data_IF_559130061306
#
_entry.id   IF_559130061306
#
_cell.length_a   1.000
_cell.length_b   1.000
_cell.length_c   1.000
_cell.angle_alpha   90.00
_cell.angle_beta   90.00
_cell.angle_gamma   90.00
#
_symmetry.space_group_name_H-M   'P 1'
#
loop_
_entity.id
_entity.type
_entity.pdbx_description
1 polymer ?
#
# COMPACT_ATOMS: atom_id res chain seq x y z
N UNK A 1 -2.75 -2.86 -17.88
CA UNK A 1 -2.64 -4.04 -17.14
C UNK A 1 -1.93 -3.27 -16.13
N UNK A 2 -2.62 -3.58 -14.47
CA UNK A 2 -2.04 -3.24 -13.60
C UNK A 2 -1.90 -4.45 -12.68
N UNK A 3 -1.05 -4.25 -12.31
CA UNK A 3 -0.43 -5.90 -11.40
C UNK A 3 0.95 -5.87 -10.82
N UNK A 4 1.58 -6.75 -10.51
CA UNK A 4 2.95 -6.73 -10.16
C UNK A 4 3.06 -8.36 -9.52
N UNK A 5 3.95 -8.55 -9.03
CA UNK A 5 4.95 -9.83 -8.37
C UNK A 5 4.57 -9.78 -6.73
N UNK A 6 3.65 -11.21 -6.30
CA UNK A 6 3.42 -11.09 -4.92
C UNK A 6 4.44 -12.18 -4.18
N UNK A 7 5.47 -11.83 -3.46
CA UNK A 7 6.46 -12.45 -2.85
C UNK A 7 6.40 -13.47 -1.77
N UNK A 8 5.24 -13.60 -1.76
CA UNK A 8 4.67 -14.81 -0.79
C UNK A 8 3.03 -14.97 -0.80
N UNK A 9 2.45 -15.88 -1.06
CA UNK A 9 1.05 -16.51 -0.31
C UNK A 9 0.69 -17.48 0.02
N UNK A 10 0.16 -17.85 1.27
CA UNK A 10 0.17 -18.52 2.02
C UNK A 10 -1.21 -18.65 2.37
N UNK A 11 -2.24 -19.83 2.85
CA UNK A 11 -3.33 -19.83 3.73
C UNK A 11 -3.29 -20.25 4.74
N UNK A 12 -4.07 -19.64 5.90
CA UNK A 12 -4.34 -19.83 7.41
C UNK A 12 -5.16 -20.01 7.90
N UNK A 13 -6.08 -20.62 8.61
CA UNK A 13 -7.07 -21.00 9.26
C UNK A 13 -8.33 -20.53 8.31
N UNK A 14 -8.27 -20.67 6.95
CA UNK A 14 -9.54 -20.15 5.60
C UNK A 14 -8.91 -18.63 5.18
N UNK A 15 -8.08 -17.71 6.12
CA UNK A 15 -7.70 -16.92 5.46
C UNK A 15 -6.51 -17.16 4.69
N UNK A 16 -6.45 -16.04 3.18
CA UNK A 16 -5.37 -16.02 2.42
C UNK A 16 -4.18 -14.92 2.62
N UNK A 17 -3.39 -15.11 2.99
CA UNK A 17 -2.73 -13.80 3.42
C UNK A 17 -1.21 -13.69 2.28
N UNK A 18 -1.27 -12.52 2.04
CA UNK A 18 -0.39 -11.92 1.17
C UNK A 18 0.89 -10.80 1.81
N UNK A 19 1.83 -11.70 1.53
CA UNK A 19 3.20 -11.30 2.36
C UNK A 19 3.94 -10.51 1.70
N UNK A 20 4.25 -9.55 1.57
CA UNK A 20 5.50 -8.74 0.84
C UNK A 20 6.29 -8.39 1.75
N UNK A 21 7.87 -8.63 1.63
CA UNK A 21 9.28 -8.38 2.17
C UNK A 21 9.66 -7.13 2.00
N UNK A 22 9.94 -6.57 2.82
CA UNK A 22 10.81 -5.61 2.94
C UNK A 22 11.57 -5.76 3.35
N UNK A 23 13.02 -5.33 3.00
CA UNK A 23 14.56 -5.21 3.33
C UNK A 23 15.32 -4.18 4.25
N UNK A 24 14.20 -3.00 3.80
CA UNK A 24 14.53 -1.50 4.26
C UNK A 24 13.14 -0.78 4.37
N UNK A 25 13.19 0.27 4.89
CA UNK A 25 12.49 1.45 5.65
C UNK A 25 12.06 0.89 7.05
N UNK A 26 10.96 1.31 7.36
CA UNK A 26 9.98 1.17 8.60
C UNK A 26 8.62 0.60 9.01
N UNK A 27 7.83 0.11 9.36
CA UNK A 27 5.99 -0.41 9.24
C UNK A 27 5.84 1.21 9.78
N UNK A 28 4.29 1.41 8.81
CA UNK A 28 3.87 2.87 8.72
C UNK A 28 1.94 1.98 8.93
N UNK A 29 1.75 2.98 9.82
CA UNK A 29 0.19 2.76 10.49
C UNK A 29 -0.50 4.02 10.04
N UNK A 30 -1.05 3.91 8.71
CA UNK A 30 -1.86 5.49 8.31
C UNK A 30 -3.30 4.77 9.18
N UNK A 31 -3.43 6.67 9.25
CA UNK A 31 -5.20 6.57 9.67
C UNK A 31 -5.94 6.10 9.13
N UNK A 32 -6.22 6.26 7.74
CA UNK A 32 -7.50 5.57 6.72
C UNK A 32 -6.60 5.76 5.49
N UNK A 33 -7.73 4.74 4.56
CA UNK A 33 -7.23 4.36 3.81
C UNK A 33 -7.12 5.56 2.42
N UNK A 34 -7.40 6.84 2.93
CA UNK A 34 -7.52 7.82 1.87
C UNK A 34 -5.51 7.99 1.95
N UNK A 35 -4.98 8.49 2.84
CA UNK A 35 -4.33 8.34 3.07
C UNK A 35 -2.66 7.51 2.31
N UNK A 36 -3.91 6.32 1.72
CA UNK A 36 -2.46 5.77 0.47
C UNK A 36 -2.99 6.15 -0.65
N UNK A 37 -3.73 7.04 -0.50
CA UNK A 37 -4.30 7.60 -2.46
C UNK A 37 -3.30 9.09 -2.45
N UNK A 38 -3.22 9.76 -0.52
CA UNK A 38 -3.05 11.54 -0.83
C UNK A 38 -1.76 11.47 -0.79
N UNK A 39 -0.73 12.13 -2.02
CA UNK A 39 0.22 12.33 -2.24
C UNK A 39 0.65 13.41 -1.12
N UNK A 40 1.56 12.92 -0.19
CA UNK A 40 2.57 13.52 0.59
C UNK A 40 4.26 13.20 1.23
N UNK A 41 4.46 13.39 1.57
CA UNK A 41 5.82 12.99 2.54
C UNK A 41 5.37 11.79 3.33
N UNK A 42 6.47 10.74 2.69
CA UNK A 42 6.21 9.37 3.60
C UNK A 42 5.37 8.68 3.66
N UNK A 43 4.36 8.73 2.41
CA UNK A 43 2.99 8.25 1.81
C UNK A 43 3.21 6.39 1.94
N UNK A 44 2.23 5.46 2.95
CA UNK A 44 2.71 4.40 2.98
C UNK A 44 2.28 3.88 1.67
N UNK A 45 3.55 3.89 0.80
CA UNK A 45 3.42 3.08 -0.72
C UNK A 45 3.49 1.52 -0.29
N UNK A 46 4.22 0.65 0.24
CA UNK A 46 3.95 -0.10 0.81
C UNK A 46 3.02 -1.04 1.45
N UNK A 47 1.94 -0.44 1.90
CA UNK A 47 0.74 -0.86 2.44
C UNK A 47 0.00 -0.53 1.03
N UNK A 48 0.01 0.53 0.59
CA UNK A 48 -1.08 0.59 -1.11
C UNK A 48 -0.37 -0.62 -1.99
N UNK A 49 1.02 -0.75 -2.29
CA UNK A 49 0.90 -1.77 -3.21
C UNK A 49 0.37 -3.41 -2.57
N UNK A 50 0.63 -3.54 -0.95
CA UNK A 50 -0.09 -4.73 -0.92
C UNK A 50 -1.75 -4.53 -0.70
N UNK A 51 -2.30 -3.79 -0.90
CA UNK A 51 -3.78 -3.70 -0.60
C UNK A 51 -4.12 -3.55 -1.82
N UNK A 52 -3.24 -3.18 -3.26
CA UNK A 52 -3.43 -3.47 -4.43
C UNK A 52 -3.46 -5.02 -4.94
N UNK A 53 -2.28 -5.68 -4.34
CA UNK A 53 -2.70 -7.29 -4.77
C UNK A 53 -3.72 -7.90 -3.53
N UNK A 54 -4.12 -7.66 -2.61
CA UNK A 54 -5.33 -8.07 -2.04
C UNK A 54 -6.48 -7.36 -3.08
N UNK A 55 -6.64 -6.54 -3.54
CA UNK A 55 -7.53 -6.42 -3.87
C UNK A 55 -8.23 -7.18 -5.40
N UNK A 56 -6.91 -7.41 -6.17
CA UNK A 56 -6.48 -8.18 -7.06
C UNK A 56 -7.15 -10.04 -6.62
N UNK A 57 -6.55 -10.12 -5.44
CA UNK A 57 -6.74 -11.57 -4.95
C UNK A 57 -8.43 -11.95 -4.37
N UNK A 58 -8.82 -11.01 -3.58
CA UNK A 58 -10.22 -10.87 -3.34
C UNK A 58 -11.17 -11.46 -4.51
N UNK A 59 -11.29 -11.00 -5.82
CA UNK A 59 -11.47 -11.09 -6.54
C UNK A 59 -11.78 -12.38 -7.81
N UNK A 60 -10.38 -13.13 -7.06
CA UNK A 60 -10.25 -14.34 -7.71
C UNK A 60 -10.53 -15.38 -6.73
N UNK A 61 -10.50 -15.44 -5.41
CA UNK A 61 -10.64 -16.25 -4.57
C UNK A 61 -12.24 -15.77 -3.42
N UNK A 62 -12.66 -17.03 -2.74
CA UNK A 62 -13.87 -16.91 -2.42
C UNK A 62 -13.36 -17.18 -0.77
N UNK A 63 -11.73 -16.66 -0.48
CA UNK A 63 -11.46 -16.54 1.00
C UNK A 63 -11.68 -15.17 1.21
N UNK A 64 -11.38 -14.99 2.70
CA UNK A 64 -11.11 -13.99 3.53
C UNK A 64 -9.26 -13.24 2.61
N UNK A 65 -8.69 -12.44 2.81
CA UNK A 65 -7.46 -12.15 2.21
C UNK A 65 -7.11 -10.83 3.41
N UNK A 66 -6.06 -11.27 3.59
CA UNK A 66 -5.04 -10.59 4.81
C UNK A 66 -3.75 -10.15 4.35
N UNK A 67 -3.75 -8.78 3.87
CA UNK A 67 -2.46 -8.20 3.38
C UNK A 67 -1.49 -7.83 4.56
N UNK A 68 -0.41 -8.10 4.62
CA UNK A 68 0.73 -8.43 5.43
C UNK A 68 2.16 -7.77 4.75
N UNK A 69 3.01 -7.27 5.58
CA UNK A 69 4.13 -6.65 5.33
C UNK A 69 5.28 -6.63 6.28
N UNK A 70 5.88 -7.97 5.77
CA UNK A 70 7.03 -8.68 6.87
C UNK A 70 8.60 -7.70 6.52
N UNK A 71 9.10 -6.70 7.57
CA UNK A 71 10.23 -6.16 7.84
C UNK A 71 11.18 -7.08 7.81
N UNK A 72 12.24 -7.57 7.44
CA UNK A 72 12.90 -8.75 7.49
C UNK A 72 13.92 -8.55 8.57
N UNK A 73 14.49 -7.61 8.60
CA UNK A 73 15.08 -6.96 9.75
C UNK A 73 14.57 -6.81 11.31
N UNK A 74 13.27 -7.09 11.09
CA UNK A 74 12.25 -6.54 12.47
C UNK A 74 11.92 -8.32 13.05
N UNK A 75 11.74 -8.98 11.85
CA UNK A 75 11.66 -10.48 12.15
C UNK A 75 11.52 -11.66 13.24
N UNK A 76 13.06 -11.20 13.61
CA UNK A 76 13.52 -12.10 14.78
C UNK A 76 13.39 -11.24 16.34
N UNK A 77 12.29 -10.39 16.20
CA UNK A 77 11.68 -9.88 17.30
C UNK A 77 10.10 -10.27 17.83
N UNK A 78 10.35 -10.63 19.17
CA UNK A 78 8.75 -11.20 19.33
C UNK A 78 7.32 -10.47 19.39
N UNK A 79 8.36 -9.08 19.88
CA UNK A 79 7.09 -8.11 19.45
C UNK A 79 6.57 -7.56 18.13
N UNK A 80 7.31 -8.08 17.31
CA UNK A 80 7.46 -7.56 15.89
C UNK A 80 5.89 -8.01 15.37
N UNK A 81 4.41 -7.98 14.47
CA UNK A 81 3.91 -8.41 14.10
C UNK A 81 4.05 -7.89 12.18
N UNK A 82 3.79 -8.46 11.53
CA UNK A 82 3.67 -8.44 10.56
C UNK A 82 2.18 -7.76 9.42
N UNK A 83 1.60 -7.84 10.60
CA UNK A 83 -0.05 -7.13 10.41
C UNK A 83 0.17 -5.84 9.65
N UNK A 84 -0.88 -5.57 8.86
CA UNK A 84 -0.66 -4.00 8.78
C UNK A 84 -2.12 -3.82 9.56
N UNK A 85 -1.37 -2.42 10.15
CA UNK A 85 -2.75 -1.87 11.04
C UNK A 85 -2.84 -0.36 10.85
N UNK A 86 -4.08 0.08 10.89
CA UNK A 86 -5.05 1.30 10.10
C UNK A 86 -5.78 2.19 11.95
N UNK A 87 -5.17 3.36 11.42
CA UNK A 87 -5.72 4.20 12.89
C UNK A 87 -5.39 5.06 12.95
N UNK A 88 -6.06 5.94 13.50
CA UNK A 88 -5.09 7.64 13.95
C UNK A 88 -4.21 7.45 15.07
N UNK A 89 -3.58 8.54 15.00
CA UNK A 89 -2.63 8.36 16.42
C UNK A 89 -3.37 8.82 17.45
N UNK A 90 -2.44 8.14 18.37
CA UNK A 90 -3.09 8.31 19.77
C UNK A 90 -4.12 7.24 19.89
N UNK A 91 -5.22 6.71 19.09
CA UNK A 91 -6.04 5.94 18.83
C UNK A 91 -5.82 4.17 18.96
N UNK A 92 -6.65 3.40 19.18
CA UNK A 92 -6.11 2.58 18.70
C UNK A 92 -6.10 2.08 17.56
N UNK A 93 -5.25 1.21 17.20
CA UNK A 93 -5.04 0.52 16.33
C UNK A 93 -6.26 -0.80 15.66
N UNK A 94 -6.40 -1.02 14.61
CA UNK A 94 -7.31 -2.32 13.98
C UNK A 94 -6.48 -2.77 12.97
N UNK A 95 -6.17 -3.74 13.09
CA UNK A 95 -5.17 -4.94 12.02
C UNK A 95 -5.93 -5.25 10.64
N UNK A 96 -5.46 -5.34 10.14
CA UNK A 96 -6.33 -5.38 8.47
C UNK A 96 -6.26 -7.19 8.30
N UNK A 97 -7.07 -8.06 8.94
CA UNK A 97 -7.19 -9.61 9.22
C UNK A 97 -8.42 -9.72 7.92
N UNK A 98 -8.78 -8.67 7.39
CA UNK A 98 -10.16 -9.13 6.69
C UNK A 98 -10.13 -7.70 5.48
N UNK A 99 -9.35 -7.80 4.49
CA UNK A 99 -9.28 -6.55 3.28
C UNK A 99 -10.37 -6.45 3.06
N UNK A 100 -11.88 -7.05 2.73
CA UNK A 100 -13.01 -6.87 2.51
C UNK A 100 -13.63 -6.00 3.15
N UNK A 101 -13.48 -5.35 4.02
CA UNK A 101 -13.81 -4.47 5.30
C UNK A 101 -13.29 -3.40 4.44
N UNK A 102 -12.06 -2.85 4.11
CA UNK A 102 -11.26 -2.19 3.13
C UNK A 102 -11.56 -2.17 1.55
N UNK A 103 -12.36 -3.08 0.78
CA UNK A 103 -11.80 -3.12 -0.54
C UNK A 103 -12.80 -2.25 -1.15
N UNK A 104 -14.17 -1.85 -0.88
CA UNK A 104 -15.13 -0.85 -1.77
C UNK A 104 -14.37 0.88 -1.30
N UNK A 105 -13.91 0.83 -0.50
CA UNK A 105 -13.15 2.41 -0.33
C UNK A 105 -12.05 2.09 -1.32
N UNK A 106 -10.60 1.51 -0.81
CA UNK A 106 -9.86 1.42 -1.79
C UNK A 106 -9.84 1.04 -3.15
N UNK A 107 -10.82 0.18 -3.94
CA UNK A 107 -11.39 0.11 -5.15
C UNK A 107 -11.89 1.77 -5.44
N UNK A 108 -12.94 2.24 -5.10
CA UNK A 108 -13.16 3.12 -5.47
C UNK A 108 -12.66 4.58 -5.57
N UNK A 109 -10.83 4.24 -5.12
CA UNK A 109 -9.96 5.72 -4.79
C UNK A 109 -9.32 5.65 -5.70
N UNK A 110 -8.87 3.83 -6.06
CA UNK A 110 -7.86 3.41 -7.26
C UNK A 110 -8.22 3.84 -8.49
N UNK A 111 -10.01 3.80 -8.55
CA UNK A 111 -10.53 3.85 -10.09
C UNK A 111 -10.33 5.38 -10.38
N UNK A 112 -10.64 6.21 -9.06
CA UNK A 112 -10.34 7.87 -9.28
C UNK A 112 -9.34 7.97 -9.51
N UNK A 113 -8.27 7.35 -8.90
CA UNK A 113 -6.71 7.83 -9.19
C UNK A 113 -6.51 7.41 -10.84
N UNK A 114 -6.68 6.48 -11.45
CA UNK A 114 -6.84 5.71 -12.49
C UNK A 114 -7.31 6.69 -13.68
N UNK A 115 -8.68 6.76 -13.33
CA UNK A 115 -9.81 8.17 -14.22
C UNK A 115 -8.35 9.31 -14.50
N UNK A 116 -8.13 9.99 -13.08
CA UNK A 116 -7.56 10.80 -12.97
C UNK A 116 -5.94 10.90 -14.51
N UNK A 117 -4.90 9.68 -13.95
CA UNK A 117 -4.37 9.49 -14.73
C UNK A 117 -4.19 8.92 -16.14
N UNK A 118 -5.74 8.75 -16.37
CA UNK A 118 -5.69 8.48 -18.01
C UNK A 118 -6.67 9.24 -18.54
N UNK A 119 -6.99 10.82 -17.93
CA UNK A 119 -7.55 11.87 -18.30
C UNK A 119 -6.63 12.87 -19.35
N UNK A 120 -7.06 12.84 -20.41
CA UNK A 120 -6.00 13.51 -21.50
C UNK A 120 -5.98 15.11 -21.41
N UNK A 121 -7.08 15.71 -20.77
CA UNK A 121 -7.47 17.26 -20.28
C UNK A 121 -6.53 17.10 -18.66
N UNK A 122 -5.90 16.32 -18.23
CA UNK A 122 -5.36 16.64 -17.19
C UNK A 122 -3.68 16.78 -17.46
N UNK A 123 -3.34 18.06 -16.80
CA UNK A 123 -2.09 18.04 -17.51
C UNK A 123 -1.02 17.51 -16.48
N UNK A 124 0.13 17.07 -16.38
CA UNK A 124 1.32 16.93 -15.65
C UNK A 124 1.69 17.51 -14.98
N UNK A 125 2.16 17.65 -13.97
CA UNK A 125 2.54 19.17 -13.21
C UNK A 125 3.98 18.49 -12.08
N UNK A 126 5.01 19.37 -12.24
CA UNK A 126 5.89 18.60 -11.43
C UNK A 126 5.63 18.28 -9.82
N UNK A 127 5.96 17.60 -9.29
CA UNK A 127 6.29 16.89 -8.07
C UNK A 127 6.54 18.20 -7.11
N UNK A 128 5.63 18.88 -6.05
CA UNK A 128 6.24 19.52 -4.97
C UNK A 128 7.28 19.10 -3.92
N UNK A 129 6.81 17.79 -3.76
CA UNK A 129 8.01 16.97 -2.77
C UNK A 129 9.16 16.74 -4.13
N UNK A 130 10.62 18.14 -3.35
CA UNK A 130 11.89 17.84 -3.73
C UNK A 130 12.84 16.78 -4.03
N UNK A 131 12.06 16.36 -2.74
CA UNK A 131 13.69 14.96 -2.23
C UNK A 131 13.07 14.02 -3.02
N UNK A 132 11.87 13.58 -3.49
CA UNK A 132 11.77 12.80 -4.87
C UNK A 132 12.67 12.94 -5.91
N UNK A 133 13.38 14.57 -6.34
CA UNK A 133 14.29 15.04 -7.50
C UNK A 133 15.13 14.21 -6.88
N UNK A 134 15.89 14.26 -5.64
CA UNK A 134 17.23 14.11 -5.47
C UNK A 134 17.67 12.87 -5.99
N UNK A 135 17.43 12.21 -6.62
CA UNK A 135 18.05 10.27 -7.00
C UNK A 135 16.96 10.25 -8.21
N UNK A 136 16.28 11.08 -8.54
CA UNK A 136 15.37 11.16 -9.86
C UNK A 136 16.42 10.92 -10.99
N UNK A 137 16.41 10.16 -12.40
CA UNK A 137 17.12 10.66 -12.87
C UNK A 137 16.80 11.30 -14.71
N UNK A 138 15.54 12.08 -14.26
CA UNK A 138 14.80 12.67 -14.60
C UNK A 138 15.04 14.52 -14.19
N UNK A 139 15.42 14.92 -13.41
CA UNK A 139 15.80 15.96 -12.89
C UNK A 139 15.97 16.73 -13.37
N UNK A 140 17.19 16.73 -13.89
CA UNK A 140 17.69 18.07 -14.78
C UNK A 140 17.00 18.48 -15.81
N UNK A 141 16.11 17.80 -16.50
CA UNK A 141 14.97 17.65 -17.28
C UNK A 141 13.86 18.70 -17.15
N UNK A 142 13.37 18.63 -15.45
CA UNK A 142 12.61 19.08 -14.40
C UNK A 142 13.16 20.38 -13.84
N UNK A 143 14.34 21.01 -14.16
CA UNK A 143 15.15 21.66 -13.49
C UNK A 143 15.16 21.46 -12.22
N UNK A 144 15.64 20.90 -11.45
CA UNK A 144 15.46 19.85 -9.98
C UNK A 144 16.62 19.96 -9.50
#
# INVERSE_FOLDING_TARGET
RIGGTIDRMDSKEGTLRIVDYKTGGSPKVPANIEQLFTPAEGRPNYIFQTFLYAAIMARQQALKVAPSLLYIHRAASESYSPVIEIGEARKPKLPVDDFSVYEDEFRERLLKLLEEIYDDKEEFTQTEDTKKCEYCDFKAMCKR
#
